data_IF_404145918070
#
_entry.id   IF_404145918070
#
_cell.length_a   1.000
_cell.length_b   1.000
_cell.length_c   1.000
_cell.angle_alpha   90.00
_cell.angle_beta   90.00
_cell.angle_gamma   90.00
#
_symmetry.space_group_name_H-M   'P 1'
#
loop_
_entity.id
_entity.type
_entity.pdbx_description
1 polymer ?
#
# COMPACT_ATOMS: atom_id res chain seq x y z
N UNK A 1 -10.17 38.72 12.42
CA UNK A 1 -8.75 38.15 12.31
C UNK A 1 -8.41 36.76 13.05
N UNK A 2 -8.96 37.10 14.81
CA UNK A 2 -8.55 35.63 15.28
C UNK A 2 -8.98 34.69 14.81
N UNK A 3 -10.89 34.73 14.81
CA UNK A 3 -11.83 33.69 14.24
C UNK A 3 -11.47 33.21 13.03
N UNK A 4 -10.54 33.43 12.14
CA UNK A 4 -10.15 32.68 11.18
C UNK A 4 -9.11 32.05 11.07
N UNK A 5 -8.30 32.11 12.25
CA UNK A 5 -7.37 31.39 13.04
C UNK A 5 -7.23 30.15 13.64
N UNK A 6 -8.65 30.26 14.27
CA UNK A 6 -9.04 29.31 14.88
C UNK A 6 -9.76 28.12 14.20
N UNK A 7 -10.77 28.71 12.96
CA UNK A 7 -10.95 27.90 11.79
C UNK A 7 -10.33 26.84 10.99
N UNK A 8 -8.76 28.07 10.85
CA UNK A 8 -8.09 26.85 10.22
C UNK A 8 -7.35 26.22 11.23
N UNK A 9 -7.11 26.38 12.32
CA UNK A 9 -6.33 25.42 13.41
C UNK A 9 -7.68 24.27 13.42
N UNK A 10 -8.82 24.66 13.38
CA UNK A 10 -9.97 23.38 13.74
C UNK A 10 -10.00 22.95 12.20
N UNK A 11 -9.79 23.15 11.23
CA UNK A 11 -9.29 22.72 9.94
C UNK A 11 -8.29 21.62 9.61
N UNK A 12 -7.21 21.93 9.82
CA UNK A 12 -6.25 20.99 10.37
C UNK A 12 -5.95 19.96 11.30
N UNK A 13 -6.94 19.82 12.35
CA UNK A 13 -7.31 18.55 13.44
C UNK A 13 -8.35 17.81 12.74
N UNK A 14 -8.83 18.45 12.02
CA UNK A 14 -10.10 17.56 11.14
C UNK A 14 -9.42 16.75 10.21
N UNK A 15 -7.57 17.07 9.48
CA UNK A 15 -7.30 16.27 8.49
C UNK A 15 -6.58 15.48 9.09
N UNK A 16 -7.21 14.60 10.00
CA UNK A 16 -6.38 13.49 11.11
C UNK A 16 -6.76 11.90 10.37
N UNK A 17 -7.26 11.65 9.10
CA UNK A 17 -7.74 10.70 8.55
C UNK A 17 -6.50 10.51 7.44
N UNK A 18 -6.92 9.22 6.94
CA UNK A 18 -5.87 8.75 5.39
C UNK A 18 -7.06 8.26 5.17
N UNK A 19 -7.25 7.94 3.89
CA UNK A 19 -8.21 6.87 3.41
C UNK A 19 -7.25 5.92 2.32
N UNK A 20 -7.26 4.84 1.98
CA UNK A 20 -6.38 4.34 1.20
C UNK A 20 -7.05 3.62 0.18
N UNK A 21 -6.41 3.34 -0.94
CA UNK A 21 -7.44 2.69 -1.50
C UNK A 21 -6.79 1.18 -2.81
N UNK A 22 -8.19 0.76 -2.60
CA UNK A 22 -7.35 -0.60 -3.36
C UNK A 22 -6.11 -0.86 -4.78
N UNK A 23 -4.59 -0.86 -4.72
CA UNK A 23 -3.61 -0.64 -4.97
C UNK A 23 -3.88 -1.74 -6.09
N UNK A 24 -4.78 -2.71 -6.37
CA UNK A 24 -4.73 -4.12 -7.53
C UNK A 24 -5.58 -4.46 -7.30
N UNK A 25 -6.62 -4.80 -8.41
CA UNK A 25 -8.06 -5.74 -8.72
C UNK A 25 -7.65 -7.36 -7.91
N UNK A 26 -8.27 -7.53 -6.72
CA UNK A 26 -8.45 -8.37 -6.06
C UNK A 26 -9.50 -8.42 -5.13
N UNK A 27 -9.38 -9.39 -4.02
CA UNK A 27 -9.65 -9.76 -2.93
C UNK A 27 -8.74 -9.00 -1.60
N UNK A 28 -9.76 -8.46 -1.15
CA UNK A 28 -9.24 -8.15 0.39
C UNK A 28 -9.22 -8.97 1.29
N UNK A 29 -8.06 -9.43 1.65
CA UNK A 29 -7.93 -10.82 3.09
C UNK A 29 -7.23 -10.14 4.24
N UNK A 30 -7.22 -10.77 5.23
CA UNK A 30 -6.79 -10.24 6.55
C UNK A 30 -5.10 -11.03 6.30
N UNK A 31 -3.96 -9.52 6.75
CA UNK A 31 -2.70 -9.46 6.85
C UNK A 31 -2.14 -11.02 7.16
N UNK A 32 -3.21 -11.32 8.40
CA UNK A 32 -2.80 -12.94 9.39
C UNK A 32 -2.94 -13.95 7.62
N UNK A 33 -3.62 -13.71 6.86
CA UNK A 33 -3.70 -15.08 5.78
C UNK A 33 -2.88 -14.89 5.16
N UNK A 34 -1.35 -14.49 5.15
CA UNK A 34 -0.51 -13.93 4.26
C UNK A 34 0.28 -15.04 4.41
N UNK A 35 1.01 -16.01 3.06
CA UNK A 35 1.92 -17.17 4.06
C UNK A 35 3.26 -16.81 3.90
N UNK A 36 3.45 -15.43 4.87
CA UNK A 36 4.81 -15.84 4.99
C UNK A 36 4.78 -15.01 6.69
N UNK A 37 4.95 -15.35 7.64
CA UNK A 37 5.47 -15.40 9.52
C UNK A 37 5.52 -13.78 9.34
N UNK A 38 6.47 -13.12 8.64
CA UNK A 38 6.91 -11.38 8.89
C UNK A 38 5.62 -10.65 8.45
N UNK A 39 5.26 -10.66 7.35
CA UNK A 39 3.18 -9.89 7.62
C UNK A 39 2.22 -10.58 8.13
N UNK A 40 2.51 -11.96 8.12
CA UNK A 40 1.39 -12.25 9.18
C UNK A 40 1.23 -11.82 10.55
N UNK A 41 2.63 -12.15 10.91
CA UNK A 41 2.95 -11.88 12.68
C UNK A 41 2.64 -10.30 12.65
N UNK A 42 2.45 -9.57 11.51
CA UNK A 42 2.38 -8.04 11.85
C UNK A 42 4.22 -7.15 12.28
N UNK A 43 4.98 -7.84 11.70
CA UNK A 43 6.53 -8.13 12.21
C UNK A 43 6.78 -6.35 11.83
N UNK A 44 6.49 -5.80 10.62
CA UNK A 44 6.97 -4.72 9.70
C UNK A 44 5.54 -4.03 9.99
N UNK A 45 4.87 -4.15 10.33
CA UNK A 45 3.27 -3.15 10.43
C UNK A 45 2.19 -4.58 10.17
N UNK A 46 1.18 -3.09 10.20
CA UNK A 46 -0.35 -3.56 10.15
C UNK A 46 -0.88 -3.45 8.54
N UNK A 47 -1.82 -3.90 8.35
CA UNK A 47 -2.69 -3.98 7.56
C UNK A 47 -3.54 -4.56 6.93
N UNK A 48 -3.07 -4.82 5.08
CA UNK A 48 -4.01 -6.11 4.83
C UNK A 48 -3.35 -6.91 3.92
N UNK A 49 -3.68 -7.54 3.12
CA UNK A 49 -3.44 -8.63 1.79
C UNK A 49 -4.23 -8.56 1.09
N UNK A 50 -3.57 -9.06 -0.20
CA UNK A 50 -4.55 -8.81 -1.74
C UNK A 50 -4.13 -10.37 -2.27
N UNK A 51 -5.39 -10.89 -3.06
CA UNK A 51 -5.57 -12.29 -3.63
C UNK A 51 -5.99 -11.43 -5.17
N UNK A 52 -4.72 -11.26 -6.09
CA UNK A 52 -4.50 -10.69 -7.08
C UNK A 52 -5.60 -11.17 -8.04
N UNK A 53 -6.65 -10.29 -8.85
CA UNK A 53 -7.32 -10.73 -10.09
C UNK A 53 -6.40 -9.67 -11.31
N UNK A 54 -5.98 -8.85 -10.89
CA UNK A 54 -5.02 -7.63 -12.12
C UNK A 54 -3.68 -7.75 -11.84
N UNK A 55 -3.42 -7.37 -12.73
CA UNK A 55 -1.51 -7.54 -12.76
C UNK A 55 -0.75 -6.24 -12.79
N UNK A 56 -1.38 -4.79 -12.32
CA UNK A 56 -1.08 -3.67 -12.22
C UNK A 56 -1.45 -3.04 -10.86
N UNK A 57 -0.43 -2.41 -10.52
CA UNK A 57 -0.23 -1.75 -9.19
C UNK A 57 -0.02 -0.18 -9.09
N UNK A 58 -1.69 -0.23 -8.68
CA UNK A 58 -1.45 1.56 -8.32
C UNK A 58 -1.47 2.41 -7.01
N UNK A 59 -1.16 3.41 -7.21
CA UNK A 59 -0.77 3.92 -5.82
C UNK A 59 -2.34 4.25 -5.15
N UNK A 60 -1.73 3.57 -3.46
CA UNK A 60 -3.24 3.45 -3.13
C UNK A 60 -3.64 4.54 -2.50
N UNK A 61 -2.57 6.23 -2.24
CA UNK A 61 -2.55 7.01 -1.78
C UNK A 61 -1.55 8.45 -2.40
N UNK A 62 -1.95 9.61 -2.69
CA UNK A 62 -1.34 10.33 -2.96
C UNK A 62 0.28 10.66 -2.38
N UNK A 63 1.46 10.82 -2.48
CA UNK A 63 2.68 10.73 -1.84
C UNK A 63 3.60 10.93 -2.82
N UNK A 64 4.49 10.70 -1.83
CA UNK A 64 6.11 10.79 -2.83
C UNK A 64 6.55 9.05 -2.94
N UNK A 65 7.51 8.88 -3.60
CA UNK A 65 7.94 7.19 -3.47
C UNK A 65 9.13 7.02 -2.92
N UNK A 66 9.50 6.59 -1.77
CA UNK A 66 10.86 6.88 -0.96
C UNK A 66 11.39 5.87 -1.12
N UNK A 67 11.43 3.99 -1.06
CA UNK A 67 11.64 3.26 -1.59
C UNK A 67 11.11 2.40 -2.99
N UNK A 68 12.12 2.32 -3.92
CA UNK A 68 11.88 1.26 -5.00
C UNK A 68 12.74 -0.03 -4.80
N UNK A 69 12.68 -0.88 -4.89
CA UNK A 69 13.48 -1.86 -4.89
C UNK A 69 14.00 -2.14 -6.36
N UNK A 70 15.29 -2.32 -7.04
CA UNK A 70 15.99 -2.89 -8.25
C UNK A 70 15.17 -4.01 -8.50
N UNK A 71 14.69 -4.77 -7.84
CA UNK A 71 13.98 -6.21 -8.05
C UNK A 71 12.17 -5.80 -8.34
N UNK A 72 11.80 -4.75 -8.26
CA UNK A 72 10.40 -4.15 -8.56
C UNK A 72 9.37 -4.67 -7.90
N UNK A 73 9.64 -5.36 -6.82
CA UNK A 73 8.67 -6.53 -6.11
C UNK A 73 8.33 -5.56 -4.76
N UNK A 74 9.10 -4.42 -4.60
CA UNK A 74 8.17 -3.66 -3.73
C UNK A 74 8.16 -2.12 -3.52
N UNK A 75 7.87 -1.34 -3.43
CA UNK A 75 7.66 0.25 -3.22
C UNK A 75 6.77 0.44 -1.93
N UNK A 76 7.73 1.41 -1.21
CA UNK A 76 7.55 2.52 -0.58
C UNK A 76 7.18 3.48 -0.41
N UNK A 77 5.85 4.61 0.09
CA UNK A 77 5.70 5.45 -0.06
C UNK A 77 5.28 6.14 0.58
N UNK A 78 4.88 7.45 1.04
CA UNK A 78 4.75 8.29 2.78
C UNK A 78 4.06 9.57 1.96
N UNK A 79 2.65 9.83 2.62
CA UNK A 79 1.43 10.33 2.22
C UNK A 79 2.27 11.79 3.08
N UNK A 80 1.98 13.24 2.79
CA UNK A 80 1.73 13.98 3.15
C UNK A 80 1.64 14.59 4.82
N UNK A 81 0.49 13.39 5.18
CA UNK A 81 0.31 13.13 6.46
C UNK A 81 1.28 12.38 7.73
N UNK A 82 2.27 12.09 7.04
CA UNK A 82 3.53 11.73 7.44
C UNK A 82 3.11 9.43 7.00
N UNK A 83 2.30 8.99 6.99
CA UNK A 83 1.85 7.79 6.75
C UNK A 83 2.69 6.99 6.06
N UNK A 84 3.93 5.85 6.41
CA UNK A 84 4.38 5.56 5.64
C UNK A 84 3.79 3.91 5.36
N UNK A 85 3.88 3.75 3.57
CA UNK A 85 3.05 2.37 3.43
C UNK A 85 3.70 1.65 2.28
N UNK A 86 4.27 0.09 2.70
CA UNK A 86 4.78 -0.52 1.82
C UNK A 86 3.89 -1.63 1.08
N UNK A 87 3.50 -1.72 -0.47
CA UNK A 87 3.27 -2.50 -1.29
C UNK A 87 4.51 -4.02 -1.57
N UNK A 88 4.08 -4.89 -0.94
CA UNK A 88 5.33 -6.02 -1.35
C UNK A 88 4.64 -7.21 -2.36
N UNK A 89 4.89 -6.68 -3.51
CA UNK A 89 4.33 -7.50 -4.54
C UNK A 89 4.72 -8.94 -4.66
N UNK A 90 3.46 -10.12 -4.10
CA UNK A 90 4.35 -11.83 -3.83
C UNK A 90 4.65 -11.49 -2.87
N UNK A 91 4.82 -12.76 -2.69
CA UNK A 91 5.55 -13.50 -1.42
C UNK A 91 6.89 -14.30 -2.16
N UNK A 92 8.41 -14.22 -1.50
CA UNK A 92 9.60 -14.29 -2.45
C UNK A 92 9.31 -14.46 -3.20
N UNK A 93 9.28 -12.88 -3.93
CA UNK A 93 9.28 -12.46 -5.22
C UNK A 93 10.73 -11.83 -5.29
N UNK A 94 11.44 -11.89 -4.47
CA UNK A 94 12.62 -10.90 -4.52
C UNK A 94 13.65 -12.04 -5.27
N UNK A 95 13.55 -13.03 -5.50
CA UNK A 95 14.39 -14.34 -5.69
C UNK A 95 14.39 -14.74 -7.56
N UNK A 96 13.01 -13.79 -7.82
CA UNK A 96 12.70 -13.25 -9.68
C UNK A 96 13.83 -12.52 -10.29
N UNK A 97 14.46 -11.67 -9.10
CA UNK A 97 15.64 -11.06 -9.92
C UNK A 97 14.88 -9.73 -10.69
N UNK A 98 13.21 -9.70 -10.51
CA UNK A 98 13.01 -8.15 -11.18
C UNK A 98 11.96 -9.21 -12.71
N UNK A 99 12.27 -10.68 -12.89
CA UNK A 99 11.49 -11.39 -13.46
C UNK A 99 10.26 -11.03 -14.25
N UNK A 100 9.51 -10.33 -14.77
CA UNK A 100 8.24 -10.36 -15.10
C UNK A 100 7.32 -9.24 -14.48
N UNK A 101 8.11 -8.18 -13.73
CA UNK A 101 8.23 -6.91 -13.47
C UNK A 101 8.36 -6.22 -14.20
N UNK A 102 8.00 -4.47 -14.00
CA UNK A 102 8.05 -3.33 -15.21
C UNK A 102 7.42 -1.77 -14.08
N UNK A 103 8.64 -1.28 -13.72
CA UNK A 103 8.59 -0.16 -13.08
C UNK A 103 8.26 1.22 -13.91
N UNK A 104 7.17 2.17 -13.40
CA UNK A 104 6.69 2.87 -13.89
C UNK A 104 6.74 4.79 -13.17
N UNK A 105 8.01 3.99 -12.08
CA UNK A 105 8.08 4.92 -11.19
C UNK A 105 9.57 5.22 -10.71
N UNK A 106 10.31 6.21 -9.97
CA UNK A 106 11.38 5.91 -9.51
C UNK A 106 11.37 6.56 -8.17
N UNK A 107 12.03 6.73 -7.35
CA UNK A 107 12.56 7.36 -5.98
C UNK A 107 12.67 8.50 -6.02
N UNK A 108 11.58 9.29 -5.36
CA UNK A 108 11.71 10.86 -5.30
C UNK A 108 10.53 11.20 -6.11
N UNK A 109 9.46 10.54 -6.80
CA UNK A 109 8.78 11.14 -7.74
C UNK A 109 7.51 10.99 -6.50
N UNK A 110 6.75 12.23 -6.78
CA UNK A 110 5.48 12.38 -6.38
C UNK A 110 3.87 11.78 -6.98
N UNK A 111 3.37 10.91 -6.43
CA UNK A 111 2.52 10.72 -7.25
C UNK A 111 0.79 10.96 -6.79
N UNK A 112 -0.01 10.49 -7.44
CA UNK A 112 -1.10 10.85 -6.96
C UNK A 112 -1.94 9.87 -6.64
N UNK A 113 -2.89 9.21 -6.23
CA UNK A 113 -3.69 8.21 -5.82
C UNK A 113 -4.28 8.09 -7.59
N UNK A 114 -3.79 6.41 -7.80
CA UNK A 114 -4.16 5.87 -8.70
C UNK A 114 -3.66 5.87 -9.72
N UNK A 115 -2.10 7.06 -9.52
CA UNK A 115 -1.16 6.20 -10.56
C UNK A 115 -0.50 5.10 -10.53
N UNK A 116 -0.25 4.48 -11.81
CA UNK A 116 0.61 3.12 -11.92
C UNK A 116 1.53 3.01 -11.53
N UNK A 117 2.27 2.66 -10.62
CA UNK A 117 2.98 2.29 -9.81
C UNK A 117 4.47 1.11 -10.71
N UNK A 118 3.83 -0.03 -10.46
CA UNK A 118 4.14 -1.14 -11.22
C UNK A 118 3.48 -1.98 -11.51
N UNK A 119 3.61 -2.70 -12.97
CA UNK A 119 2.86 -3.90 -13.29
C UNK A 119 3.66 -5.32 -13.64
N UNK A 120 3.21 -6.17 -13.41
CA UNK A 120 3.53 -7.62 -13.26
C UNK A 120 2.96 -9.00 -13.54
N UNK A 121 4.05 -9.86 -14.05
CA UNK A 121 2.75 -10.98 -14.60
C UNK A 121 2.59 -11.92 -13.72
N UNK A 122 1.71 -12.15 -13.48
CA UNK A 122 0.65 -12.75 -12.03
C UNK A 122 0.91 -14.77 -12.49
N UNK A 123 1.61 -14.52 -13.41
CA UNK A 123 1.33 -15.98 -14.19
C UNK A 123 2.79 -16.70 -13.73
N UNK A 124 3.73 -15.55 -13.87
CA UNK A 124 5.51 -15.83 -13.78
C UNK A 124 5.42 -16.15 -12.19
N UNK A 125 4.77 -15.10 -11.02
CA UNK A 125 4.72 -15.22 -10.02
C UNK A 125 4.47 -16.39 -9.45
N UNK A 126 3.55 -17.03 -9.81
CA UNK A 126 2.63 -17.84 -9.52
C UNK A 126 3.46 -19.52 -9.48
N UNK A 127 4.27 -19.20 -10.82
CA UNK A 127 4.69 -20.58 -11.42
C UNK A 127 6.10 -20.36 -10.45
N UNK A 128 7.29 -19.24 -10.17
CA UNK A 128 8.22 -19.71 -9.37
C UNK A 128 8.29 -18.84 -8.33
N UNK A 129 7.33 -18.10 -7.84
CA UNK A 129 7.32 -17.47 -6.40
C UNK A 129 6.30 -18.16 -5.37
N UNK A 130 6.66 -17.77 -4.36
CA UNK A 130 5.98 -19.11 -2.58
C UNK A 130 4.34 -18.60 -3.08
N UNK A 131 4.21 -17.28 -3.48
CA UNK A 131 2.49 -16.43 -3.62
C UNK A 131 2.60 -15.46 -4.48
N UNK A 132 1.17 -15.31 -5.01
CA UNK A 132 1.51 -13.73 -5.57
C UNK A 132 0.31 -12.80 -4.83
N UNK A 133 0.08 -13.46 -3.65
CA UNK A 133 -0.46 -12.74 -2.66
C UNK A 133 0.14 -11.60 -2.24
N UNK A 134 -0.25 -10.30 -2.30
CA UNK A 134 0.04 -9.08 -2.21
C UNK A 134 -0.31 -8.21 -1.01
N UNK A 135 0.68 -8.19 -0.25
CA UNK A 135 0.35 -7.56 0.89
C UNK A 135 0.77 -5.83 0.84
N UNK A 136 -0.34 -4.95 1.81
CA UNK A 136 -0.14 -3.81 1.72
C UNK A 136 0.37 -3.16 3.47
N UNK A 137 1.55 -3.01 3.85
CA UNK A 137 1.47 -2.64 5.25
C UNK A 137 1.65 -1.08 5.55
N UNK A 138 1.54 -0.54 6.66
CA UNK A 138 1.61 0.67 7.51
C UNK A 138 2.97 0.57 8.29
N UNK A 139 4.00 1.22 8.08
CA UNK A 139 5.29 0.30 8.30
C UNK A 139 5.10 1.72 9.62
N UNK A 140 4.74 2.88 10.01
CA UNK A 140 4.77 3.41 10.89
C UNK A 140 3.44 3.77 11.33
N UNK A 141 3.23 2.36 12.21
CA UNK A 141 2.00 1.90 13.18
C UNK A 141 2.21 3.08 14.53
N UNK A 142 3.12 3.73 14.45
CA UNK A 142 3.16 4.61 16.11
C UNK A 142 2.42 5.67 15.70
N UNK A 143 2.30 6.23 14.44
CA UNK A 143 1.32 7.32 14.16
C UNK A 143 -0.11 7.23 14.19
N UNK A 144 -0.16 5.96 14.22
CA UNK A 144 -2.03 5.51 13.82
C UNK A 144 -2.35 5.37 15.17
N UNK A 145 -3.66 5.70 15.22
CA UNK A 145 -5.03 5.78 16.25
C UNK A 145 -5.41 4.51 15.99
N UNK A 146 -6.16 4.07 15.03
CA UNK A 146 -7.17 2.89 14.58
C UNK A 146 -6.76 3.04 13.03
N UNK A 147 -7.34 2.00 12.48
CA UNK A 147 -7.43 1.13 11.05
C UNK A 147 -8.92 0.88 10.85
N UNK A 148 -9.28 0.74 9.65
CA UNK A 148 -10.69 0.17 9.45
C UNK A 148 -10.37 -0.21 8.10
N UNK A 149 -10.69 -1.89 7.88
CA UNK A 149 -10.51 -2.43 6.44
C UNK A 149 -11.81 -2.84 5.75
N UNK A 150 -12.22 -2.61 5.11
CA UNK A 150 -13.20 -3.06 4.08
C UNK A 150 -13.28 -4.27 3.21
N UNK A 151 -13.15 -5.47 4.01
CA UNK A 151 -12.55 -6.78 3.03
C UNK A 151 -13.10 -7.38 2.13
N UNK A 152 -12.95 -8.18 1.60
CA UNK A 152 -13.92 -8.95 0.00
C UNK A 152 -13.02 -8.45 -1.03
N UNK A 153 -13.92 -8.61 -2.40
CA UNK A 153 -13.37 -8.19 -3.87
C UNK A 153 -13.62 -6.98 -3.97
N UNK A 154 -12.40 -6.27 -5.11
CA UNK A 154 -12.38 -4.73 -5.01
C UNK A 154 -11.68 -4.81 -6.34
N UNK A 155 -12.45 -3.75 -6.89
CA UNK A 155 -11.60 -2.82 -8.11
C UNK A 155 -10.68 -1.90 -7.73
N UNK A 156 -9.62 -1.95 -8.40
CA UNK A 156 -8.48 -1.05 -8.06
C UNK A 156 -9.22 -0.11 -7.98
N UNK A 157 -8.17 1.12 -7.34
CA UNK A 157 -9.02 2.76 -6.54
C UNK A 157 -10.73 2.45 -5.99
N UNK A 158 -10.99 0.93 -5.63
CA UNK A 158 -12.09 1.65 -4.22
C UNK A 158 -11.15 2.02 -3.39
N UNK A 159 -11.68 2.85 -2.26
CA UNK A 159 -11.68 3.08 -1.18
C UNK A 159 -11.91 1.66 -0.42
N UNK A 160 -10.60 1.54 0.42
CA UNK A 160 -10.76 0.47 1.38
C UNK A 160 -10.45 0.38 2.78
N UNK A 161 -9.85 1.31 2.99
CA UNK A 161 -8.98 1.75 4.35
C UNK A 161 -9.16 2.90 4.46
N UNK A 162 -9.75 3.42 5.86
CA UNK A 162 -9.68 4.43 6.89
C UNK A 162 -8.60 3.93 8.04
N UNK A 163 -7.26 5.26 8.02
CA UNK A 163 -6.71 5.03 9.14
C UNK A 163 -6.85 6.55 9.78
N UNK A 164 -6.98 6.18 10.82
CA UNK A 164 -6.78 7.38 11.97
C UNK A 164 -5.68 7.67 12.49
N UNK A 165 -5.51 9.06 12.61
CA UNK A 165 -3.60 9.30 12.70
C UNK A 165 -4.36 9.60 14.56
N UNK A 166 -3.09 9.55 15.14
CA UNK A 166 -2.72 9.62 16.88
C UNK A 166 -2.79 11.83 16.38
#
# INVERSE_FOLDING_TARGET
LFKNLFKKKEQVVKESTVDIFCPLDGEIISIEDTPDEVFAGKMLGDGFAIKPRGNKVYAPVSGEIKVLFPTLHAVAMETEQGLEILIHIGVDTVQLDGEGFTGHVKVGDRVKQGDLLVSFDKDIIEEKAKSSITPLIITNMDVVEDISVDYGNKDANEKVVTVKLK
#
